data_IF_377952289425
#
_entry.id   IF_377952289425
#
_cell.length_a   1.000
_cell.length_b   1.000
_cell.length_c   1.000
_cell.angle_alpha   90.00
_cell.angle_beta   90.00
_cell.angle_gamma   90.00
#
_symmetry.space_group_name_H-M   'P 1'
#
loop_
_entity.id
_entity.type
_entity.pdbx_description
1 polymer ?
#
# COMPACT_ATOMS: atom_id res chain seq x y z
N UNK A 1 18.44 64.52 -19.11
CA UNK A 1 17.26 63.62 -18.92
C UNK A 1 17.14 62.37 -19.49
N UNK A 2 18.33 61.33 -20.31
CA UNK A 2 17.95 60.40 -20.82
C UNK A 2 19.17 59.15 -19.90
N UNK A 3 19.33 59.47 -19.16
CA UNK A 3 20.33 58.17 -17.88
C UNK A 3 19.12 57.73 -16.65
N UNK A 4 17.85 58.21 -16.34
CA UNK A 4 17.43 57.97 -15.33
C UNK A 4 16.54 56.80 -15.99
N UNK A 5 15.75 56.94 -17.14
CA UNK A 5 14.95 55.51 -17.81
C UNK A 5 15.73 54.16 -18.07
N UNK A 6 16.78 54.18 -18.33
CA UNK A 6 17.72 52.89 -17.98
C UNK A 6 17.69 52.12 -16.74
N UNK A 7 17.76 53.01 -15.73
CA UNK A 7 18.16 52.45 -14.55
C UNK A 7 16.88 51.55 -13.77
N UNK A 8 15.37 52.69 -14.34
CA UNK A 8 14.31 51.75 -13.89
C UNK A 8 13.71 50.42 -14.47
N UNK A 9 14.31 50.43 -15.59
CA UNK A 9 14.47 49.13 -17.18
C UNK A 9 14.68 48.18 -15.86
N UNK A 10 16.02 48.50 -15.63
CA UNK A 10 17.01 47.15 -15.10
C UNK A 10 16.28 46.79 -14.30
N UNK A 11 16.03 47.25 -12.73
CA UNK A 11 15.32 46.87 -11.75
C UNK A 11 13.89 46.18 -12.04
N UNK A 12 13.21 46.39 -13.00
CA UNK A 12 11.82 46.16 -13.01
C UNK A 12 11.89 44.25 -13.67
N UNK A 13 12.99 44.02 -14.66
CA UNK A 13 13.46 43.15 -15.10
C UNK A 13 13.91 42.16 -14.42
N UNK A 14 15.06 42.86 -13.01
CA UNK A 14 15.15 41.89 -11.79
C UNK A 14 14.28 41.44 -11.38
N UNK A 15 13.24 42.24 -10.88
CA UNK A 15 12.03 41.58 -10.03
C UNK A 15 11.41 40.10 -10.59
N UNK A 16 10.98 40.65 -11.81
CA UNK A 16 10.18 39.14 -12.56
C UNK A 16 10.71 37.97 -12.31
N UNK A 17 12.47 38.07 -12.80
CA UNK A 17 13.25 36.47 -12.41
C UNK A 17 12.92 36.38 -11.44
N UNK A 18 12.99 36.78 -10.15
CA UNK A 18 12.43 36.55 -8.85
C UNK A 18 11.42 35.47 -8.51
N UNK A 19 10.62 35.92 -9.49
CA UNK A 19 9.12 35.39 -9.28
C UNK A 19 8.71 33.58 -9.33
N UNK A 20 10.02 33.22 -10.15
CA UNK A 20 9.54 31.92 -10.72
C UNK A 20 10.00 30.86 -9.10
N UNK A 21 10.92 31.64 -8.22
CA UNK A 21 11.18 30.63 -7.09
C UNK A 21 10.20 30.68 -5.78
N UNK A 22 9.30 29.46 -5.92
CA UNK A 22 8.56 29.36 -5.05
C UNK A 22 9.21 29.01 -3.33
N UNK A 23 10.03 29.32 -2.95
CA UNK A 23 10.04 28.56 -1.64
C UNK A 23 9.07 27.60 -0.84
N UNK A 24 8.15 27.51 -1.23
CA UNK A 24 6.92 26.92 -0.07
C UNK A 24 6.28 25.83 -1.12
N UNK A 25 7.21 25.61 -2.23
CA UNK A 25 7.13 24.45 -2.69
C UNK A 25 7.49 23.20 -2.08
N UNK A 26 6.63 22.85 -1.38
CA UNK A 26 6.84 21.11 -0.68
C UNK A 26 7.49 20.63 -1.69
N UNK A 27 8.74 20.11 -2.05
CA UNK A 27 9.58 19.45 -2.73
C UNK A 27 9.14 17.48 -1.94
N UNK A 28 7.90 17.40 -2.21
CA UNK A 28 7.30 16.13 -2.19
C UNK A 28 7.89 15.11 -2.56
N UNK A 29 9.21 15.60 -3.67
CA UNK A 29 9.52 14.45 -4.83
C UNK A 29 10.80 13.87 -4.15
N UNK A 30 11.14 13.91 -3.01
CA UNK A 30 12.61 13.39 -2.88
C UNK A 30 12.89 12.97 -1.27
N UNK A 31 11.85 12.86 -0.58
CA UNK A 31 11.76 12.71 0.96
C UNK A 31 11.61 10.66 0.39
N UNK A 32 12.78 10.07 0.44
CA UNK A 32 12.89 8.91 0.32
C UNK A 32 13.10 8.92 2.22
N UNK A 33 12.10 8.73 2.85
CA UNK A 33 12.20 8.85 4.08
C UNK A 33 12.76 7.34 4.84
N UNK A 34 14.14 7.38 4.67
CA UNK A 34 15.19 6.51 5.25
C UNK A 34 14.52 5.88 6.71
N UNK A 35 13.46 5.94 7.17
CA UNK A 35 13.06 5.46 8.03
C UNK A 35 12.98 4.16 8.82
N UNK A 36 14.32 3.44 9.57
CA UNK A 36 14.17 2.16 9.75
C UNK A 36 12.87 1.67 9.73
N UNK A 37 12.89 0.11 8.97
CA UNK A 37 11.78 -0.64 8.92
C UNK A 37 10.88 -1.20 10.58
N UNK A 38 9.82 -0.64 10.34
CA UNK A 38 9.06 -0.88 11.72
C UNK A 38 9.66 -2.74 11.90
N UNK A 39 9.77 -2.63 13.32
CA UNK A 39 9.47 -4.08 13.98
C UNK A 39 8.21 -4.66 13.82
N UNK A 40 8.15 -5.68 13.28
CA UNK A 40 5.99 -6.39 13.78
C UNK A 40 5.98 -6.71 15.24
N UNK A 41 6.79 -5.94 16.07
CA UNK A 41 6.38 -6.38 17.21
C UNK A 41 4.71 -5.99 18.19
N UNK A 42 3.69 -6.02 17.33
CA UNK A 42 2.51 -5.59 17.55
C UNK A 42 1.67 -5.58 16.77
N UNK A 43 0.19 -5.90 16.38
CA UNK A 43 -0.75 -5.70 15.31
C UNK A 43 0.05 -4.67 14.56
N UNK A 44 0.04 -3.14 15.27
CA UNK A 44 -0.30 -2.16 14.57
C UNK A 44 0.89 -1.28 13.90
N UNK A 45 2.62 -2.25 14.50
CA UNK A 45 3.57 -2.66 13.76
C UNK A 45 3.65 -3.10 13.03
N UNK A 46 3.14 -4.49 12.78
CA UNK A 46 2.93 -5.29 11.25
C UNK A 46 2.04 -4.29 10.26
N UNK A 47 1.22 -3.53 10.67
CA UNK A 47 0.33 -2.80 9.64
C UNK A 47 1.36 -2.06 9.48
N UNK A 48 2.17 -1.02 9.70
CA UNK A 48 3.18 -0.08 9.88
C UNK A 48 4.05 -0.45 8.81
N UNK A 49 4.57 -1.84 9.17
CA UNK A 49 5.76 -1.91 8.04
C UNK A 49 4.91 -2.88 6.76
N UNK A 50 4.03 -3.18 7.01
CA UNK A 50 3.35 -3.12 5.39
C UNK A 50 3.31 -1.52 4.92
N UNK A 51 3.12 -0.28 5.32
CA UNK A 51 2.68 0.53 4.33
C UNK A 51 4.18 1.00 4.53
N UNK A 52 5.40 1.17 5.41
CA UNK A 52 6.83 0.88 4.95
C UNK A 52 7.23 0.27 4.10
N UNK A 53 6.84 -0.64 3.66
CA UNK A 53 7.46 -1.64 2.48
C UNK A 53 6.81 -0.85 1.13
N UNK A 54 5.77 -0.92 1.29
CA UNK A 54 5.23 0.42 0.05
C UNK A 54 6.02 1.49 -0.09
N UNK A 55 5.99 2.03 0.46
CA UNK A 55 6.55 3.39 0.74
C UNK A 55 8.13 3.11 0.04
N UNK A 56 8.45 2.45 0.95
CA UNK A 56 10.51 1.66 0.70
C UNK A 56 10.62 1.10 -0.56
N UNK A 57 9.86 0.43 -0.65
CA UNK A 57 10.05 -0.97 -1.89
C UNK A 57 10.58 -1.74 -1.04
N UNK A 58 10.37 -1.98 0.47
CA UNK A 58 11.16 -3.20 0.98
C UNK A 58 10.75 -4.70 0.49
N UNK A 59 11.16 -5.06 -0.11
CA UNK A 59 10.12 -6.74 -0.74
C UNK A 59 10.91 -7.88 0.02
N UNK A 60 12.13 -7.71 0.75
CA UNK A 60 12.49 -8.47 1.84
C UNK A 60 11.83 -8.84 3.23
N UNK A 61 11.30 -7.28 3.69
CA UNK A 61 10.36 -7.52 4.85
C UNK A 61 8.75 -7.23 4.42
N UNK A 62 8.89 -6.93 2.81
CA UNK A 62 7.50 -7.52 2.35
C UNK A 62 7.17 -8.86 2.36
N UNK A 63 8.00 -9.60 1.77
CA UNK A 63 7.54 -11.46 1.85
C UNK A 63 8.08 -12.10 3.19
N UNK A 64 8.51 -11.39 4.35
CA UNK A 64 8.47 -12.13 6.18
C UNK A 64 6.94 -11.55 6.44
N UNK A 65 6.11 -10.56 5.89
CA UNK A 65 5.16 -10.19 6.43
C UNK A 65 3.92 -11.07 6.32
N UNK A 66 3.94 -11.91 5.52
CA UNK A 66 2.34 -12.66 5.17
C UNK A 66 3.02 -13.90 5.91
N UNK A 67 2.27 -14.70 6.10
CA UNK A 67 1.73 -16.53 6.90
C UNK A 67 1.97 -17.10 5.65
N UNK A 68 2.12 -18.76 5.73
CA UNK A 68 2.16 -19.18 4.69
C UNK A 68 0.74 -19.61 4.08
N UNK A 69 -0.55 -19.29 4.49
CA UNK A 69 -1.69 -19.21 3.93
C UNK A 69 -2.66 -18.04 4.37
N UNK A 70 -1.49 -17.24 3.68
CA UNK A 70 -2.39 -15.83 3.55
C UNK A 70 -2.95 -15.69 2.11
N UNK A 71 -4.41 -15.09 2.52
CA UNK A 71 -4.96 -14.59 0.95
C UNK A 71 -5.36 -13.47 1.55
N UNK A 72 -5.12 -12.45 -0.23
CA UNK A 72 -5.82 -11.32 -0.33
C UNK A 72 -7.13 -11.65 -1.04
N UNK A 73 -8.54 -10.79 -0.57
CA UNK A 73 -9.58 -10.99 -0.78
C UNK A 73 -9.89 -8.96 -0.99
N UNK A 74 -10.65 -9.22 -2.97
CA UNK A 74 -11.30 -7.92 -2.50
C UNK A 74 -13.18 -8.31 -3.27
N UNK A 75 -13.88 -7.63 -2.73
CA UNK A 75 -15.24 -7.56 -3.35
C UNK A 75 -15.02 -7.55 -4.87
N UNK A 76 -15.73 -8.11 -5.70
CA UNK A 76 -16.01 -8.67 -6.63
C UNK A 76 -17.56 -8.15 -7.07
N UNK A 77 -18.01 -7.72 -7.80
CA UNK A 77 -19.28 -7.73 -8.47
C UNK A 77 -19.76 -8.46 -9.98
N UNK A 78 -20.48 -9.43 -9.87
CA UNK A 78 -20.79 -9.91 -10.59
C UNK A 78 -21.75 -9.44 -11.99
N UNK A 79 -21.99 -10.04 -12.83
CA UNK A 79 -22.34 -9.71 -14.23
C UNK A 79 -24.26 -9.12 -13.23
N UNK A 80 -24.53 -9.62 -12.82
CA UNK A 80 -25.95 -9.80 -12.09
C UNK A 80 -26.17 -8.56 -11.41
N UNK A 81 -25.01 -7.70 -10.77
CA UNK A 81 -24.80 -6.72 -9.52
C UNK A 81 -24.61 -7.38 -8.16
N UNK A 82 -24.53 -8.50 -8.47
CA UNK A 82 -24.42 -9.09 -6.75
C UNK A 82 -22.58 -8.92 -6.35
N UNK A 83 -22.66 -8.38 -5.51
CA UNK A 83 -21.42 -8.54 -4.64
C UNK A 83 -20.82 -9.99 -3.98
N UNK A 84 -19.75 -9.95 -4.43
CA UNK A 84 -18.99 -11.47 -3.62
C UNK A 84 -17.46 -10.80 -3.05
N UNK A 85 -17.27 -12.00 -2.13
CA UNK A 85 -15.97 -11.71 -1.57
C UNK A 85 -15.23 -12.70 -2.23
N UNK A 86 -14.21 -12.75 -3.35
CA UNK A 86 -13.58 -13.59 -3.82
C UNK A 86 -11.86 -13.79 -3.29
N UNK A 87 -11.29 -14.56 -3.26
CA UNK A 87 -9.68 -14.75 -2.97
C UNK A 87 -8.97 -14.26 -4.08
N UNK A 88 -8.61 -13.15 -4.24
CA UNK A 88 -7.63 -12.51 -5.18
C UNK A 88 -6.42 -13.30 -5.77
N UNK A 89 -5.73 -13.47 -4.24
CA UNK A 89 -4.52 -13.62 -4.64
C UNK A 89 -3.90 -14.56 -3.37
N UNK A 90 -2.52 -15.52 -3.35
CA UNK A 90 -2.50 -16.24 -2.09
C UNK A 90 -1.07 -15.31 -1.56
N UNK A 91 -0.27 -15.80 -0.70
CA UNK A 91 0.77 -15.20 -0.39
C UNK A 91 2.55 -15.39 -1.19
N UNK A 92 2.39 -15.89 -2.25
CA UNK A 92 3.42 -15.77 -3.31
C UNK A 92 3.15 -15.43 -4.67
N UNK A 93 1.76 -14.94 -5.24
CA UNK A 93 1.10 -14.16 -5.91
C UNK A 93 0.65 -12.80 -5.53
N UNK A 94 0.69 -12.48 -4.28
CA UNK A 94 1.11 -11.10 -3.06
C UNK A 94 1.94 -10.34 -3.62
N UNK A 95 3.36 -11.58 -2.87
CA UNK A 95 4.92 -10.89 -3.08
C UNK A 95 5.07 -10.56 -4.64
N UNK A 96 4.82 -11.67 -5.23
CA UNK A 96 5.41 -11.28 -6.74
C UNK A 96 4.25 -10.09 -7.31
N UNK A 97 3.42 -9.89 -7.30
CA UNK A 97 2.73 -8.63 -7.95
C UNK A 97 3.30 -7.21 -6.80
N UNK A 98 3.67 -7.33 -5.50
CA UNK A 98 4.43 -6.16 -5.01
C UNK A 98 5.84 -6.32 -5.35
N UNK A 99 6.42 -7.10 -5.76
CA UNK A 99 8.23 -7.34 -6.12
C UNK A 99 7.89 -6.83 -7.74
N UNK A 100 6.89 -6.94 -8.66
CA UNK A 100 7.18 -6.02 -9.75
C UNK A 100 6.72 -5.27 -9.86
N UNK A 101 5.58 -4.44 -8.82
CA UNK A 101 5.36 -3.12 -8.84
C UNK A 101 6.94 -2.17 -7.96
N UNK A 102 7.52 -2.73 -7.27
CA UNK A 102 8.66 -2.47 -6.48
C UNK A 102 9.61 -2.30 -7.06
N UNK A 103 9.95 -2.98 -7.86
CA UNK A 103 11.67 -3.26 -8.40
C UNK A 103 11.66 -3.72 -10.44
N UNK A 104 10.08 -3.86 -10.32
CA UNK A 104 9.76 -4.04 -12.29
C UNK A 104 10.46 -5.75 -12.34
N UNK A 105 10.01 -5.93 -13.53
CA UNK A 105 10.08 -7.32 -14.07
C UNK A 105 10.39 -7.29 -15.34
N UNK A 106 10.51 -7.91 -16.08
CA UNK A 106 11.26 -8.18 -17.60
C UNK A 106 10.16 -7.23 -18.40
N UNK A 107 8.96 -7.38 -17.72
CA UNK A 107 7.78 -7.18 -18.66
C UNK A 107 7.07 -5.73 -18.85
N UNK A 108 7.43 -5.08 -17.23
CA UNK A 108 7.20 -3.82 -16.85
C UNK A 108 8.12 -3.66 -15.97
N UNK A 109 8.54 -1.83 -16.53
CA UNK A 109 9.09 -1.38 -15.08
C UNK A 109 8.40 -1.01 -14.15
N UNK A 110 9.13 -1.49 -12.80
CA UNK A 110 9.24 -0.55 -11.63
C UNK A 110 7.78 0.68 -11.70
N UNK A 111 7.12 0.91 -10.84
CA UNK A 111 6.13 1.89 -9.87
C UNK A 111 6.96 2.97 -10.23
N UNK A 112 6.60 4.18 -10.80
CA UNK A 112 7.97 5.46 -10.71
C UNK A 112 7.73 6.08 -8.76
N UNK A 113 6.84 6.24 -8.67
CA UNK A 113 6.77 6.54 -7.26
C UNK A 113 5.38 5.76 -6.65
N UNK A 114 5.44 5.22 -5.53
CA UNK A 114 4.68 4.73 -4.29
C UNK A 114 4.36 5.72 -2.89
N UNK A 115 3.34 6.56 -2.87
CA UNK A 115 2.63 6.71 -1.56
C UNK A 115 1.54 6.31 -1.02
N UNK A 116 2.02 5.56 0.05
CA UNK A 116 0.62 4.72 1.48
C UNK A 116 0.37 5.77 2.04
N UNK A 117 -0.52 5.44 2.49
CA UNK A 117 -0.93 6.27 3.82
C UNK A 117 -1.87 5.31 4.52
N UNK A 118 -2.33 4.74 5.53
CA UNK A 118 -2.98 4.05 6.55
C UNK A 118 -3.40 5.63 7.32
N UNK A 119 -4.35 5.13 8.78
CA UNK A 119 -4.76 5.35 9.44
C UNK A 119 -3.57 6.17 10.58
N UNK A 120 -3.43 7.43 11.16
CA UNK A 120 -2.31 7.55 11.96
C UNK A 120 -2.67 6.26 13.34
N UNK A 121 -4.22 6.14 13.95
CA UNK A 121 -3.87 5.81 14.80
C UNK A 121 -4.88 4.14 14.82
N UNK A 122 -3.76 3.19 14.39
CA UNK A 122 -4.24 2.19 14.60
C UNK A 122 -4.75 1.21 15.22
N UNK A 123 -6.23 0.89 15.57
CA UNK A 123 -6.67 0.03 17.05
C UNK A 123 -6.64 -1.44 16.70
N UNK A 124 -6.10 -2.03 17.16
CA UNK A 124 -6.23 -3.69 17.53
C UNK A 124 -7.48 -4.15 17.82
N UNK A 125 -8.49 -4.99 17.16
CA UNK A 125 -9.76 -5.48 17.86
C UNK A 125 -9.22 -7.01 18.26
N UNK A 126 -10.37 -7.75 18.31
CA UNK A 126 -10.16 -9.44 18.69
C UNK A 126 -10.59 -9.72 17.42
N UNK A 127 -9.72 -10.48 16.53
CA UNK A 127 -10.72 -11.16 15.37
C UNK A 127 -11.65 -11.79 15.40
N UNK A 128 -12.76 -10.96 14.47
CA UNK A 128 -14.15 -11.91 14.60
C UNK A 128 -13.79 -13.32 13.89
N UNK A 129 -13.46 -13.99 13.57
CA UNK A 129 -13.29 -15.22 12.53
C UNK A 129 -13.41 -16.37 13.39
N UNK A 130 -14.47 -17.08 13.40
CA UNK A 130 -15.17 -18.27 14.18
C UNK A 130 -13.63 -19.08 14.25
N UNK A 131 -13.36 -19.66 15.72
CA UNK A 131 -11.99 -20.58 16.00
C UNK A 131 -10.78 -19.68 15.96
N UNK A 132 -10.71 -18.36 15.99
CA UNK A 132 -9.86 -17.49 16.48
C UNK A 132 -9.61 -16.91 17.88
N UNK A 133 -8.77 -17.54 18.65
CA UNK A 133 -8.10 -17.01 19.64
C UNK A 133 -8.15 -15.32 19.80
N UNK A 134 -8.54 -14.44 20.75
CA UNK A 134 -8.52 -12.96 20.81
C UNK A 134 -7.01 -12.35 21.26
N UNK A 135 -6.42 -13.22 22.12
CA UNK A 135 -5.02 -13.00 22.38
C UNK A 135 -3.80 -13.45 21.22
N UNK A 136 -4.22 -13.99 20.57
CA UNK A 136 -3.20 -14.31 19.48
C UNK A 136 -3.96 -13.89 17.91
N UNK A 137 -5.05 -13.79 17.54
CA UNK A 137 -5.48 -13.23 16.56
C UNK A 137 -6.22 -11.61 16.70
N UNK A 138 -6.06 -10.81 16.12
CA UNK A 138 -6.66 -9.44 15.81
C UNK A 138 -6.77 -9.17 14.59
N UNK A 139 -7.69 -7.89 14.25
CA UNK A 139 -7.89 -7.60 13.44
C UNK A 139 -7.58 -5.96 13.45
N UNK A 140 -7.16 -5.50 12.07
CA UNK A 140 -7.33 -3.61 12.12
C UNK A 140 -8.25 -3.35 10.76
N UNK A 141 -9.03 -2.44 10.98
CA UNK A 141 -9.23 -1.68 9.52
C UNK A 141 -9.04 -0.13 9.74
N UNK A 142 -8.50 -0.13 8.68
CA UNK A 142 -7.80 1.29 8.62
C UNK A 142 -8.24 1.94 7.01
N UNK A 143 -8.20 3.23 7.13
CA UNK A 143 -8.77 4.01 5.35
C UNK A 143 -7.44 3.63 4.42
N UNK A 144 -7.20 3.75 3.38
CA UNK A 144 -6.62 4.02 2.54
C UNK A 144 -6.45 4.67 1.81
N UNK A 145 -5.42 5.54 1.33
CA UNK A 145 -4.44 6.08 0.46
C UNK A 145 -3.79 5.59 0.25
N UNK A 146 -3.70 5.60 -0.93
CA UNK A 146 -2.71 5.19 -1.61
C UNK A 146 -2.73 5.59 -3.15
N UNK A 147 -1.31 6.47 -3.54
CA UNK A 147 -1.03 7.10 -4.96
C UNK A 147 0.40 5.99 -5.43
N UNK A 148 0.17 5.40 -6.79
CA UNK A 148 0.92 4.60 -7.61
C UNK A 148 1.11 5.89 -8.56
N UNK A 149 2.30 6.45 -9.04
CA UNK A 149 2.70 6.85 -10.52
C UNK A 149 3.46 5.58 -11.23
N UNK A 150 2.55 5.02 -12.06
CA UNK A 150 2.63 4.17 -13.16
C UNK A 150 4.06 4.42 -14.27
N UNK A 151 3.72 5.77 -14.88
CA UNK A 151 4.97 6.26 -15.89
C UNK A 151 4.44 7.97 -15.68
N UNK A 152 5.40 8.61 -16.80
CA UNK A 152 5.62 9.97 -16.63
C UNK A 152 3.87 10.81 -16.53
N UNK A 153 3.06 9.77 -17.30
CA UNK A 153 1.59 10.41 -17.47
C UNK A 153 0.70 9.94 -16.69
N UNK A 154 0.43 9.03 -16.24
CA UNK A 154 -0.20 8.01 -15.51
C UNK A 154 -0.22 7.90 -14.12
N UNK A 155 -0.94 8.33 -13.10
CA UNK A 155 -0.94 8.54 -11.60
C UNK A 155 -2.33 7.87 -10.76
N UNK A 156 -2.22 6.62 -10.59
CA UNK A 156 -3.58 5.71 -10.21
C UNK A 156 -3.39 6.22 -9.14
N UNK A 157 -4.80 6.51 -8.51
CA UNK A 157 -5.28 6.83 -7.17
C UNK A 157 -5.98 5.61 -6.04
N UNK A 158 -6.24 4.76 -5.37
CA UNK A 158 -6.89 3.97 -4.86
C UNK A 158 -7.39 4.57 -3.45
N UNK A 159 -8.57 4.97 -2.93
CA UNK A 159 -9.60 5.09 -1.87
C UNK A 159 -10.44 4.16 -1.11
N UNK A 160 -10.53 4.56 -0.24
CA UNK A 160 -11.32 3.23 1.10
C UNK A 160 -10.85 2.60 2.32
N UNK A 161 -10.87 1.68 1.94
CA UNK A 161 -10.56 1.11 3.50
C UNK A 161 -9.97 0.01 3.06
N UNK A 162 -9.30 -0.62 4.33
CA UNK A 162 -8.13 -2.46 4.59
C UNK A 162 -8.74 -2.70 5.78
N UNK A 163 -9.09 -4.42 5.87
CA UNK A 163 -9.01 -4.66 7.15
C UNK A 163 -8.05 -6.32 6.79
N UNK A 164 -7.25 -5.66 7.77
CA UNK A 164 -5.91 -6.82 8.05
C UNK A 164 -6.83 -7.54 8.94
N UNK A 165 -6.08 -8.96 8.82
CA UNK A 165 -6.03 -9.93 10.03
C UNK A 165 -4.53 -10.58 10.39
N UNK A 166 -4.73 -10.04 11.81
CA UNK A 166 -2.97 -10.66 12.16
C UNK A 166 -3.18 -11.57 12.60
N UNK A 167 -1.80 -12.48 12.76
CA UNK A 167 -1.57 -13.45 13.82
C UNK A 167 -0.66 -13.44 14.56
N UNK A 168 -0.08 -14.00 15.45
CA UNK A 168 0.77 -14.15 16.66
C UNK A 168 1.28 -15.74 16.78
N UNK A 169 2.34 -16.01 16.75
CA UNK A 169 2.37 -17.75 17.79
C UNK A 169 2.16 -18.74 16.94
N UNK A 170 1.42 -18.72 15.65
CA UNK A 170 0.98 -19.83 15.33
C UNK A 170 1.81 -20.47 14.46
N UNK A 171 2.75 -21.80 14.59
CA UNK A 171 3.51 -22.42 14.20
C UNK A 171 2.98 -22.55 12.95
N UNK A 172 1.69 -23.21 12.96
CA UNK A 172 1.71 -23.55 11.29
C UNK A 172 1.15 -22.68 10.29
N UNK A 173 1.16 -21.30 10.66
CA UNK A 173 0.98 -20.28 9.43
C UNK A 173 2.63 -19.37 9.57
N UNK A 174 3.22 -19.74 9.83
CA UNK A 174 4.67 -19.08 9.72
C UNK A 174 5.48 -19.93 8.09
N UNK A 175 5.95 -18.71 7.17
CA UNK A 175 6.18 -19.65 6.37
C UNK A 175 7.57 -20.70 6.44
N UNK A 176 7.40 -21.75 5.59
CA UNK A 176 9.11 -22.78 6.09
C UNK A 176 10.23 -22.15 6.00
N UNK A 177 10.48 -20.88 4.79
CA UNK A 177 11.39 -20.66 4.38
C UNK A 177 12.43 -19.08 5.40
N UNK A 178 10.79 -18.64 6.88
CA UNK A 178 11.25 -17.98 7.94
C UNK A 178 11.77 -18.59 8.97
N UNK A 179 11.29 -19.90 8.93
CA UNK A 179 11.30 -20.87 9.53
C UNK A 179 13.03 -21.31 9.78
N UNK A 180 13.56 -21.99 8.63
CA UNK A 180 14.53 -22.27 8.07
C UNK A 180 16.13 -21.03 8.32
N UNK A 181 15.49 -19.59 8.15
CA UNK A 181 16.05 -18.37 8.43
C UNK A 181 16.08 -18.40 10.38
N UNK A 182 16.13 -19.26 10.74
CA UNK A 182 15.80 -19.30 12.29
C UNK A 182 14.73 -18.40 12.64
N UNK A 183 13.90 -17.65 12.36
CA UNK A 183 12.53 -17.21 13.02
C UNK A 183 11.45 -18.52 13.87
N UNK A 184 11.66 -18.44 14.98
CA UNK A 184 10.94 -19.58 15.48
C UNK A 184 9.74 -19.04 16.01
N UNK A 185 8.42 -19.77 15.57
CA UNK A 185 7.26 -19.21 15.80
C UNK A 185 7.08 -19.46 17.70
N UNK A 186 6.52 -18.37 18.43
CA UNK A 186 6.16 -18.24 19.68
C UNK A 186 5.52 -19.24 20.44
N UNK A 187 6.36 -20.47 20.76
CA UNK A 187 5.62 -21.57 21.42
C UNK A 187 5.17 -20.74 23.11
N UNK A 188 4.39 -20.77 23.29
CA UNK A 188 3.93 -20.20 25.14
C UNK A 188 5.25 -19.03 25.55
N UNK A 189 5.75 -18.84 25.16
CA UNK A 189 6.96 -17.57 25.80
C UNK A 189 6.65 -16.77 25.22
N UNK A 190 6.26 -15.87 26.30
CA UNK A 190 6.22 -14.51 26.13
C UNK A 190 7.57 -13.21 25.93
N UNK A 191 8.07 -14.02 26.69
CA UNK A 191 9.61 -13.30 27.12
C UNK A 191 11.05 -12.89 25.90
N UNK A 192 10.61 -13.84 24.51
CA UNK A 192 11.17 -13.97 23.32
C UNK A 192 11.03 -12.54 22.78
N UNK A 193 12.03 -11.81 22.76
CA UNK A 193 11.40 -10.70 21.57
C UNK A 193 10.93 -11.29 20.13
N UNK A 194 11.19 -12.64 19.77
CA UNK A 194 11.03 -13.15 18.90
C UNK A 194 9.47 -13.69 19.06
N UNK A 195 9.19 -14.16 19.95
CA UNK A 195 7.86 -14.18 20.24
C UNK A 195 6.60 -12.83 20.25
N UNK A 196 7.01 -12.14 20.14
CA UNK A 196 6.17 -11.18 20.02
C UNK A 196 5.75 -10.49 18.24
N UNK A 197 6.24 -11.57 17.38
CA UNK A 197 6.14 -11.27 15.90
C UNK A 197 4.91 -11.44 15.48
N UNK A 198 4.41 -10.13 15.05
CA UNK A 198 2.74 -10.84 14.54
C UNK A 198 3.20 -10.84 12.63
N UNK A 199 2.21 -11.16 12.49
CA UNK A 199 2.36 -11.60 10.21
C UNK A 199 0.67 -11.40 10.30
N UNK A 200 0.52 -10.76 8.79
CA UNK A 200 -0.97 -10.83 8.20
C UNK A 200 -1.39 -11.87 7.84
N UNK A 201 -2.30 -12.62 7.90
CA UNK A 201 -2.83 -13.75 7.71
C UNK A 201 -4.23 -13.97 6.30
N UNK A 202 -4.63 -12.35 6.50
CA UNK A 202 -5.42 -12.31 5.66
C UNK A 202 -5.55 -10.42 5.22
N UNK A 203 -5.89 -10.03 4.36
CA UNK A 203 -6.27 -8.59 3.70
C UNK A 203 -7.38 -8.70 2.89
N UNK A 204 -8.36 -7.97 3.65
CA UNK A 204 -9.75 -7.47 2.65
C UNK A 204 -9.54 -6.51 2.03
N UNK A 205 -9.60 -6.35 0.98
CA UNK A 205 -10.01 -4.85 0.29
C UNK A 205 -11.11 -4.35 0.41
N UNK A 206 -11.84 -3.61 0.35
CA UNK A 206 -12.77 -2.60 0.75
C UNK A 206 -12.98 -1.18 -0.18
N UNK A 207 -11.33 -0.94 -0.73
CA UNK A 207 -11.22 -0.02 -1.54
C UNK A 207 -12.37 -0.09 -2.36
N UNK A 208 -13.21 1.03 -3.57
CA UNK A 208 -14.37 1.09 -4.23
C UNK A 208 -13.53 1.30 -5.82
N UNK A 209 -13.89 0.57 -6.49
CA UNK A 209 -13.83 1.29 -8.33
C UNK A 209 -14.53 1.99 -8.57
N UNK A 210 -14.34 3.44 -9.23
CA UNK A 210 -15.05 4.49 -9.37
C UNK A 210 -16.61 4.20 -9.64
N UNK A 211 -16.79 3.29 -10.38
CA UNK A 211 -18.00 2.90 -10.74
C UNK A 211 -19.32 2.48 -9.73
N UNK A 212 -18.07 2.16 -8.95
CA UNK A 212 -19.27 1.62 -7.35
C UNK A 212 -19.51 2.41 -6.66
N UNK A 213 -18.52 4.17 -6.67
CA UNK A 213 -18.92 5.03 -6.45
C UNK A 213 -20.35 5.78 -6.25
N UNK A 214 -20.58 6.34 -7.70
CA UNK A 214 -21.14 6.17 -8.54
C UNK A 214 -22.67 5.90 -8.36
N UNK A 215 -22.80 4.28 -8.14
CA UNK A 215 -24.05 3.62 -7.70
C UNK A 215 -24.78 3.94 -6.30
N UNK A 216 -23.69 4.18 -5.29
CA UNK A 216 -24.02 4.96 -4.06
C UNK A 216 -24.28 5.86 -3.43
N UNK A 217 -24.37 7.22 -4.80
CA UNK A 217 -24.75 8.11 -4.54
C UNK A 217 -25.69 9.03 -5.34
N UNK A 218 -26.43 8.29 -6.44
CA UNK A 218 -27.37 8.46 -6.91
C UNK A 218 -27.50 10.22 -7.63
N UNK A 219 -25.91 10.55 -7.85
CA UNK A 219 -25.34 11.93 -8.33
C UNK A 219 -24.62 11.94 -9.23
N UNK A 220 -25.04 12.64 -10.62
CA UNK A 220 -24.24 12.94 -11.87
C UNK A 220 -22.62 13.23 -11.37
N UNK A 221 -22.22 12.08 -12.42
CA UNK A 221 -20.62 11.58 -12.21
C UNK A 221 -20.18 13.12 -13.14
N UNK A 222 -19.47 13.76 -12.41
CA UNK A 222 -18.71 14.49 -13.27
C UNK A 222 -17.71 13.94 -13.18
N UNK A 223 -17.08 13.34 -14.97
CA UNK A 223 -16.12 12.56 -14.78
C UNK A 223 -15.00 13.87 -14.31
N UNK A 224 -14.16 12.99 -12.95
CA UNK A 224 -13.02 14.31 -12.46
C UNK A 224 -11.59 14.42 -13.68
N UNK A 225 -12.27 15.45 -14.25
CA UNK A 225 -10.85 15.98 -15.39
C UNK A 225 -9.38 16.04 -14.30
N UNK A 226 -9.13 15.37 -14.51
CA UNK A 226 -7.87 14.99 -13.53
C UNK A 226 -6.91 14.10 -13.77
N UNK A 227 -5.82 14.19 -13.80
CA UNK A 227 -4.98 13.09 -14.44
C UNK A 227 -3.99 12.03 -13.59
N UNK A 228 -5.33 12.23 -12.85
CA UNK A 228 -5.66 10.70 -11.98
C UNK A 228 -6.41 9.77 -12.29
N UNK A 229 -5.69 8.47 -12.55
CA UNK A 229 -6.59 7.23 -12.61
C UNK A 229 -7.26 7.02 -10.91
N UNK A 230 -8.46 6.74 -10.76
CA UNK A 230 -9.21 6.30 -9.83
C UNK A 230 -9.50 5.02 -10.04
N UNK A 231 -8.80 3.76 -9.14
CA UNK A 231 -9.72 2.45 -9.15
C UNK A 231 -9.46 1.77 -7.75
N UNK A 232 -10.09 0.35 -7.74
CA UNK A 232 -9.85 -0.68 -6.47
C UNK A 232 -8.57 -0.72 -6.60
N UNK A 233 -7.71 -1.57 -5.45
CA UNK A 233 -6.95 -1.67 -4.96
C UNK A 233 -6.80 -3.32 -5.98
N UNK A 234 -7.62 -4.17 -6.15
CA UNK A 234 -7.77 -5.07 -6.83
C UNK A 234 -7.22 -4.87 -8.47
N UNK A 235 -7.86 -3.71 -8.92
CA UNK A 235 -6.99 -3.23 -10.64
C UNK A 235 -5.98 -3.30 -10.41
N UNK A 236 -5.30 -1.98 -9.28
CA UNK A 236 -3.87 -1.64 -9.39
C UNK A 236 -3.17 -3.50 -9.56
N UNK A 237 -3.28 -4.09 -8.71
CA UNK A 237 -2.59 -5.27 -8.50
C UNK A 237 -2.75 -6.59 -10.32
N UNK A 238 -3.86 -6.10 -10.59
CA UNK A 238 -3.76 -7.22 -12.00
C UNK A 238 -2.93 -6.43 -12.62
N UNK A 239 -2.59 -4.74 -12.40
CA UNK A 239 -1.84 -4.14 -13.72
C UNK A 239 0.24 -4.98 -13.66
N UNK A 240 -0.02 -5.58 -11.89
CA UNK A 240 1.30 -5.46 -12.23
C UNK A 240 1.54 -7.27 -11.80
N UNK A 241 0.54 -7.82 -11.59
CA UNK A 241 0.08 -9.71 -11.33
C UNK A 241 0.79 -10.13 -12.87
N UNK A 242 1.22 -11.37 -13.12
CA UNK A 242 1.61 -12.09 -14.03
C UNK A 242 1.25 -13.09 -13.66
N UNK A 243 0.55 -13.79 -14.53
CA UNK A 243 -0.13 -15.57 -13.41
C UNK A 243 1.20 -16.45 -13.65
N UNK A 244 1.78 -17.53 -13.24
CA UNK A 244 2.39 -18.10 -13.28
C UNK A 244 2.58 -19.41 -14.67
N UNK A 245 3.55 -19.00 -15.92
CA UNK A 245 2.98 -20.09 -16.54
C UNK A 245 3.36 -19.06 -17.45
N UNK A 246 3.10 -17.94 -18.01
CA UNK A 246 3.43 -17.36 -19.19
C UNK A 246 4.58 -16.59 -19.06
N UNK A 247 5.50 -17.47 -19.80
CA UNK A 247 6.72 -17.01 -20.21
C UNK A 247 6.23 -16.60 -21.74
N UNK A 248 6.86 -15.19 -22.12
CA UNK A 248 6.58 -14.65 -23.71
C UNK A 248 7.03 -15.91 -24.70
#
# INVERSE_FOLDING_TARGET
MRRTALSAAAVATLVTLAGCFNPFRPDILNQRVTSTAPTPDSPQNAVKLFEWCWVNRGVDEYRELFTDDYVFISAGTDSAGNQSREIQARRDDEVQTAENMFIGSAERPPAEQISLQFDQNLVPFPDSRPGKNPHWHKQIRTSVNLKVRIDSGNTVEVTGNALFFLTRGDSAAIPKELINRGLKPAQGDTTSSKALRWWIDRWEDETLAPNQLVANRGAQVRAVQGPYLEMSMAELRRIYYQPPGVSP
#
